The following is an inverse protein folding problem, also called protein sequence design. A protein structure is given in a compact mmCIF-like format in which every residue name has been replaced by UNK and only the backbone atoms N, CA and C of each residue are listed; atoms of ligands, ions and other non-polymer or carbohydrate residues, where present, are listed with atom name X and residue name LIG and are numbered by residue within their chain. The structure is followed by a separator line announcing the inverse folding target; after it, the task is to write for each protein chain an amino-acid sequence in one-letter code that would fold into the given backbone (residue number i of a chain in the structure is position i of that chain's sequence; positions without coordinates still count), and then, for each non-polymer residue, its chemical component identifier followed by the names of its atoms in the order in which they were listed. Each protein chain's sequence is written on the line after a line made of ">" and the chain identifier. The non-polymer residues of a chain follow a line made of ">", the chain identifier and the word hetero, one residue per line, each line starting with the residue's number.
data_IF_670410338062
#
_entry.id   IF_670410338062
#
_cell.length_a   1.000
_cell.length_b   1.000
_cell.length_c   1.000
_cell.angle_alpha   90.00
_cell.angle_beta   90.00
_cell.angle_gamma   90.00
#
_symmetry.space_group_name_H-M   'P 1'
#
loop_
_entity.id
_entity.type
_entity.pdbx_description
1 polymer ?
#
# COMPACT_ATOMS: atom_id res chain seq x y z
N UNK A 1 -1.43 4.43 7.44
CA UNK A 1 -2.37 6.61 7.55
C UNK A 1 -2.35 6.24 6.08
N UNK A 2 -3.44 6.91 6.12
CA UNK A 2 -4.53 7.61 5.46
C UNK A 2 -5.37 6.06 4.27
N UNK A 3 -4.95 4.64 4.47
CA UNK A 3 -5.15 4.01 3.80
C UNK A 3 -6.93 3.77 3.29
N UNK A 4 -7.77 4.67 3.60
CA UNK A 4 -8.83 5.16 3.62
C UNK A 4 -9.36 5.55 1.93
N UNK A 5 -8.30 6.28 1.58
CA UNK A 5 -8.48 6.30 0.29
C UNK A 5 -7.39 5.92 -0.64
N UNK A 6 -7.54 4.57 -0.49
CA UNK A 6 -7.31 3.68 -1.14
C UNK A 6 -8.27 3.37 -2.22
N UNK A 7 -8.15 2.93 -3.47
CA UNK A 7 -9.58 2.51 -3.97
C UNK A 7 -9.78 0.49 -3.91
N UNK A 8 -8.61 0.14 -3.50
CA UNK A 8 -8.36 -0.91 -3.31
C UNK A 8 -7.14 -1.67 -1.83
N UNK A 9 -7.05 -2.89 -1.65
CA UNK A 9 -6.38 -2.91 -0.61
C UNK A 9 -5.64 -4.13 -0.64
N UNK A 10 -4.22 -3.82 0.16
CA UNK A 10 -3.13 -4.42 -1.00
C UNK A 10 -2.15 -4.30 -1.64
N UNK A 11 -1.32 -5.03 -2.21
CA UNK A 11 -0.83 -4.52 -3.70
C UNK A 11 -1.12 -5.12 -4.06
N UNK A 12 -1.39 -5.83 -4.65
CA UNK A 12 -2.72 -6.78 -6.24
C UNK A 12 -3.99 -6.65 -5.85
N UNK A 13 -4.41 -5.56 -5.25
CA UNK A 13 -5.39 -4.99 -5.31
C UNK A 13 -6.87 -5.95 -4.61
N UNK A 14 -6.49 -7.06 -4.29
CA UNK A 14 -7.90 -8.44 -4.03
C UNK A 14 -8.83 -7.90 -2.85
N UNK A 15 -8.53 -6.74 -2.34
CA UNK A 15 -9.57 -6.65 -1.26
C UNK A 15 -10.13 -4.83 -1.98
N UNK A 16 -11.56 -4.55 -1.75
CA UNK A 16 -11.88 -3.74 -2.65
C UNK A 16 -12.52 -2.86 -1.27
N UNK A 17 -12.47 -3.06 0.09
CA UNK A 17 -12.27 -2.20 1.02
C UNK A 17 -12.02 -2.26 2.20
N UNK A 18 -11.63 -1.68 3.31
CA UNK A 18 -10.76 -1.87 4.89
C UNK A 18 -11.83 -2.85 5.22
N UNK A 19 -12.88 -3.10 4.95
CA UNK A 19 -14.06 -3.96 6.20
C UNK A 19 -13.36 -5.61 5.30
N UNK A 20 -13.43 -5.77 4.03
CA UNK A 20 -13.01 -6.89 3.59
C UNK A 20 -11.63 -7.67 3.75
N UNK A 21 -10.10 -6.23 4.08
CA UNK A 21 -8.89 -6.94 4.31
C UNK A 21 -8.90 -7.00 5.84
N UNK A 22 -9.60 -6.62 6.84
CA UNK A 22 -9.54 -6.03 8.26
C UNK A 22 -9.16 -7.65 9.09
N UNK A 23 -9.73 -8.66 8.18
CA UNK A 23 -9.68 -9.68 9.32
C UNK A 23 -8.61 -10.74 8.42
N UNK A 24 -8.13 -10.17 7.21
CA UNK A 24 -6.89 -11.18 6.37
C UNK A 24 -5.54 -11.55 7.56
N UNK A 25 -4.97 -10.44 8.10
CA UNK A 25 -3.90 -10.73 8.76
C UNK A 25 -4.17 -11.30 10.11
N UNK A 26 -5.47 -11.31 10.59
CA UNK A 26 -5.54 -11.90 12.09
C UNK A 26 -5.87 -13.67 11.99
N UNK A 27 -5.64 -13.87 10.36
CA UNK A 27 -6.09 -15.82 10.02
C UNK A 27 -5.28 -16.19 9.39
N UNK A 28 -4.05 -15.28 8.95
CA UNK A 28 -2.84 -15.15 7.83
C UNK A 28 -1.44 -16.22 8.87
N UNK A 29 -1.26 -17.32 8.68
CA UNK A 29 -0.40 -18.04 9.86
C UNK A 29 0.93 -17.46 9.25
N UNK A 30 0.85 -16.68 8.62
CA UNK A 30 2.33 -15.81 8.63
C UNK A 30 2.45 -14.12 9.00
N UNK A 31 1.40 -13.89 9.93
CA UNK A 31 1.09 -12.64 10.37
C UNK A 31 0.84 -13.16 11.98
N UNK A 32 -0.73 -13.44 12.38
CA UNK A 32 -1.41 -13.24 13.42
C UNK A 32 -1.64 -14.66 13.97
N UNK A 33 -1.65 -15.49 12.75
CA UNK A 33 -1.85 -16.84 12.73
C UNK A 33 -2.76 -17.71 13.54
N UNK A 34 -4.22 -17.15 13.77
CA UNK A 34 -5.73 -17.40 13.94
C UNK A 34 -6.13 -18.54 13.28
N UNK A 35 -6.43 -19.59 13.48
CA UNK A 35 -6.88 -20.70 12.84
C UNK A 35 -7.87 -20.30 12.00
N UNK A 36 -8.93 -19.59 12.26
CA UNK A 36 -9.89 -19.21 11.63
C UNK A 36 -10.94 -18.45 12.45
N UNK A 37 -11.93 -17.28 11.86
CA UNK A 37 -12.75 -16.43 12.20
C UNK A 37 -13.86 -16.94 13.73
N UNK A 38 -13.62 -18.05 13.79
CA UNK A 38 -13.93 -18.08 14.91
C UNK A 38 -13.27 -18.55 16.15
N UNK A 39 -11.95 -18.64 16.20
CA UNK A 39 -10.77 -18.74 16.70
C UNK A 39 -11.45 -16.57 17.91
N UNK A 40 -11.21 -16.30 16.69
CA UNK A 40 -11.42 -14.95 16.97
C UNK A 40 -12.40 -14.44 17.61
N UNK A 41 -13.61 -14.52 17.42
CA UNK A 41 -14.73 -14.55 17.97
C UNK A 41 -14.89 -14.95 19.22
N UNK A 42 -14.06 -16.23 19.66
CA UNK A 42 -14.21 -16.65 20.52
C UNK A 42 -13.44 -16.26 21.65
N UNK A 43 -12.55 -15.43 21.36
CA UNK A 43 -11.36 -14.55 21.89
C UNK A 43 -12.56 -13.25 22.24
N UNK A 44 -12.81 -12.56 21.28
CA UNK A 44 -13.54 -11.19 21.83
C UNK A 44 -14.90 -11.51 22.39
N UNK A 45 -15.71 -12.79 22.08
CA UNK A 45 -16.60 -13.16 23.65
C UNK A 45 -16.23 -13.28 24.77
N UNK A 46 -15.42 -13.49 24.78
CA UNK A 46 -14.85 -14.06 26.34
C UNK A 46 -14.02 -12.99 27.32
N UNK A 47 -14.32 -11.95 26.73
CA UNK A 47 -13.87 -10.54 27.55
C UNK A 47 -15.16 -9.27 27.28
N UNK A 48 -15.68 -9.28 28.67
CA UNK A 48 -16.54 -8.47 28.82
C UNK A 48 -16.63 -6.83 28.74
N UNK A 49 -15.34 -6.63 28.41
CA UNK A 49 -15.20 -5.31 27.88
C UNK A 49 -15.41 -5.29 26.21
N UNK A 50 -15.33 -5.92 25.56
CA UNK A 50 -15.75 -6.11 24.09
C UNK A 50 -16.77 -6.33 23.74
N UNK A 51 -17.82 -7.22 25.00
CA UNK A 51 -18.74 -7.53 24.55
C UNK A 51 -19.38 -6.28 25.07
N UNK A 52 -19.26 -5.48 25.82
CA UNK A 52 -20.43 -3.98 26.50
C UNK A 52 -19.99 -3.42 25.15
N UNK A 53 -19.12 -2.82 24.65
CA UNK A 53 -18.55 -1.89 23.72
C UNK A 53 -18.76 -2.41 21.64
N UNK A 54 -18.95 -3.81 22.18
CA UNK A 54 -20.52 -4.28 21.18
C UNK A 54 -21.64 -4.18 20.80
N UNK A 55 -22.43 -4.17 22.05
CA UNK A 55 -23.42 -4.38 22.48
C UNK A 55 -23.41 -2.68 22.47
N UNK A 56 -23.48 -1.84 22.50
CA UNK A 56 -22.92 -0.17 22.44
C UNK A 56 -23.41 0.23 21.10
N UNK A 57 -21.85 -0.07 20.26
CA UNK A 57 -22.22 -0.27 19.43
C UNK A 57 -23.08 -0.70 18.04
N UNK A 58 -23.62 -1.93 18.01
CA UNK A 58 -24.56 -2.54 17.26
C UNK A 58 -25.33 -2.95 18.05
N UNK A 59 -26.40 -2.34 18.70
CA UNK A 59 -27.67 -2.66 19.05
C UNK A 59 -28.54 -3.47 18.60
N UNK A 60 -28.50 -3.33 17.68
CA UNK A 60 -29.70 -4.00 16.69
C UNK A 60 -29.21 -5.93 16.86
N UNK A 61 -27.87 -6.10 17.16
CA UNK A 61 -27.10 -7.16 17.15
C UNK A 61 -27.58 -8.11 18.60
N UNK A 62 -27.76 -7.37 19.52
CA UNK A 62 -27.49 -7.62 20.59
C UNK A 62 -26.21 -8.55 21.29
N UNK A 63 -26.38 -9.39 22.30
CA UNK A 63 -24.80 -10.10 22.47
C UNK A 63 -24.12 -11.10 21.23
N UNK A 64 -24.67 -11.41 20.20
CA UNK A 64 -24.15 -12.03 18.83
C UNK A 64 -22.78 -11.19 18.12
N UNK A 65 -21.89 -10.93 18.73
CA UNK A 65 -20.76 -10.62 17.65
C UNK A 65 -20.59 -11.02 16.74
N UNK A 66 -20.73 -10.20 15.23
CA UNK A 66 -20.25 -11.09 14.47
C UNK A 66 -19.07 -10.28 13.91
N UNK A 67 -18.11 -11.54 12.74
CA UNK A 67 -16.92 -11.05 12.27
C UNK A 67 -16.99 -9.82 11.63
N UNK A 68 -18.29 -9.38 10.36
CA UNK A 68 -18.67 -8.17 9.89
C UNK A 68 -18.34 -7.11 10.98
N UNK A 69 -18.65 -7.08 12.04
CA UNK A 69 -18.42 -6.26 12.91
C UNK A 69 -17.38 -5.69 13.79
N UNK A 70 -16.20 -6.97 13.89
CA UNK A 70 -15.09 -6.63 14.27
C UNK A 70 -14.35 -6.17 13.01
N UNK A 71 -14.59 -6.31 12.04
CA UNK A 71 -14.12 -5.89 10.52
C UNK A 71 -14.65 -4.30 10.10
N UNK A 72 -16.15 -3.85 10.62
CA UNK A 72 -16.35 -2.77 10.88
C UNK A 72 -15.59 -1.72 11.57
N UNK A 73 -15.23 -2.43 13.00
CA UNK A 73 -14.78 -1.79 13.83
C UNK A 73 -13.47 -1.17 13.14
N UNK A 74 -12.41 -2.00 13.29
CA UNK A 74 -11.21 -2.52 12.97
C UNK A 74 -11.13 -1.21 11.65
N UNK A 75 -11.75 -1.14 10.48
CA UNK A 75 -12.08 -0.24 9.46
C UNK A 75 -12.23 1.30 10.07
N UNK A 76 -13.04 0.97 10.94
CA UNK A 76 -13.44 2.50 11.29
C UNK A 76 -12.44 3.51 12.17
N UNK A 77 -11.75 2.26 13.14
CA UNK A 77 -10.49 3.00 13.32
C UNK A 77 -9.00 3.28 12.18
N UNK A 78 -9.08 2.35 11.21
CA UNK A 78 -7.72 2.48 10.26
C UNK A 78 -8.39 3.92 9.42
N UNK A 79 -9.68 4.62 9.20
CA UNK A 79 -11.01 5.72 8.99
C UNK A 79 -9.77 6.83 9.74
N UNK A 80 -9.51 6.57 10.27
CA UNK A 80 -8.76 7.61 11.63
C UNK A 80 -7.49 8.15 11.74
N UNK A 81 -6.89 7.24 10.68
CA UNK A 81 -5.27 7.11 10.85
C UNK A 81 -5.19 8.28 9.86
N UNK A 82 -5.47 9.42 9.72
CA UNK A 82 -5.24 10.30 8.93
C UNK A 82 -3.84 10.74 9.07
N UNK A 83 -2.68 11.13 8.27
CA UNK A 83 -1.45 12.19 7.83
C UNK A 83 -1.72 12.92 7.01
N UNK A 84 -1.55 14.19 7.40
CA UNK A 84 -1.44 15.17 6.57
C UNK A 84 -0.48 16.11 7.34
N UNK A 85 -0.48 17.83 6.83
CA UNK A 85 0.46 18.97 7.19
C UNK A 85 1.49 18.63 6.87
N UNK A 86 2.17 17.73 5.75
CA UNK A 86 3.71 17.69 5.92
C UNK A 86 4.38 19.19 5.32
N UNK A 87 5.62 19.73 5.39
CA UNK A 87 6.38 20.61 4.78
C UNK A 87 6.08 20.49 3.25
N UNK A 88 5.34 19.76 2.61
CA UNK A 88 4.76 19.82 1.24
C UNK A 88 3.69 20.21 1.06
N UNK A 89 2.96 19.94 2.18
CA UNK A 89 1.71 20.69 2.57
C UNK A 89 1.10 21.89 2.39
N UNK A 90 2.36 22.58 3.55
CA UNK A 90 2.33 23.98 3.40
C UNK A 90 3.28 24.56 2.68
N UNK A 91 4.09 24.48 2.11
CA UNK A 91 4.63 24.85 0.97
C UNK A 91 3.52 24.78 -0.29
N UNK A 92 2.83 23.44 -0.59
CA UNK A 92 1.95 23.68 -1.83
C UNK A 92 0.73 23.94 -2.00
N UNK A 93 -0.06 23.85 -0.76
CA UNK A 93 -1.05 24.33 -0.36
C UNK A 93 -1.71 25.49 0.26
N UNK A 94 -0.55 26.08 1.17
CA UNK A 94 -0.45 26.67 2.63
C UNK A 94 0.38 28.11 2.39
N UNK A 95 0.75 28.33 0.83
CA UNK A 95 1.89 29.90 0.59
C UNK A 95 2.69 29.67 2.07
N UNK A 96 3.12 28.51 2.52
CA UNK A 96 4.40 29.00 3.60
C UNK A 96 5.53 28.85 2.32
N UNK A 97 5.98 29.35 1.91
CA UNK A 97 7.49 29.53 0.86
C UNK A 97 8.49 29.29 1.82
N UNK A 98 9.06 28.92 2.94
CA UNK A 98 9.98 28.41 3.85
C UNK A 98 9.62 27.14 4.12
N UNK A 99 8.65 25.94 4.15
CA UNK A 99 8.34 24.89 4.44
C UNK A 99 9.31 23.91 4.04
N UNK A 100 9.44 24.09 2.43
CA UNK A 100 10.63 23.22 1.75
C UNK A 100 11.84 23.74 1.68
N UNK A 101 12.88 23.32 1.86
CA UNK A 101 14.38 23.79 1.94
C UNK A 101 14.74 23.73 -0.19
N UNK A 102 15.56 24.13 -0.35
CA UNK A 102 15.78 24.78 -1.81
C UNK A 102 15.96 23.73 -2.40
N UNK A 103 16.86 21.93 -1.87
CA UNK A 103 16.78 20.83 -2.28
C UNK A 103 15.95 20.40 -2.80
N UNK A 104 14.46 20.34 -1.66
CA UNK A 104 13.10 19.62 -1.93
C UNK A 104 12.33 20.17 -2.65
N UNK A 105 12.57 21.90 -2.57
CA UNK A 105 11.98 22.29 -3.75
C UNK A 105 12.31 22.05 -5.41
N UNK A 106 14.02 21.97 -5.43
CA UNK A 106 13.86 21.35 -6.85
C UNK A 106 14.01 20.00 -7.16
N UNK A 107 13.56 18.84 -6.05
CA UNK A 107 12.86 17.45 -6.30
C UNK A 107 12.23 17.57 -6.45
N UNK A 108 11.23 18.75 -6.06
CA UNK A 108 9.58 18.86 -6.78
C UNK A 108 9.32 18.90 -7.69
N UNK A 109 10.29 19.82 -8.27
CA UNK A 109 10.65 20.46 -9.86
C UNK A 109 10.81 19.11 -10.81
N UNK A 110 11.90 18.23 -10.36
CA UNK A 110 12.31 17.04 -10.58
C UNK A 110 11.35 15.99 -11.43
N UNK A 111 10.39 15.50 -9.86
CA UNK A 111 9.33 14.83 -9.58
C UNK A 111 8.19 15.17 -10.15
N UNK A 112 7.79 16.65 -10.94
CA UNK A 112 6.50 16.89 -11.91
C UNK A 112 7.21 16.19 -13.43
N UNK A 113 8.38 17.14 -13.55
CA UNK A 113 9.00 16.93 -14.70
C UNK A 113 10.15 15.70 -15.00
N UNK A 114 11.22 15.83 -15.31
CA UNK A 114 12.76 15.18 -15.78
C UNK A 114 12.52 13.97 -15.52
N UNK A 115 12.05 13.57 -14.20
CA UNK A 115 11.85 12.10 -13.26
C UNK A 115 10.93 11.34 -13.66
N UNK A 116 9.17 12.06 -14.33
CA UNK A 116 8.03 12.24 -14.66
C UNK A 116 7.57 10.60 -13.50
N UNK A 117 7.97 11.26 -12.16
CA UNK A 117 7.02 10.32 -11.08
C UNK A 117 5.51 10.84 -10.91
N UNK A 118 5.04 12.24 -11.25
CA UNK A 118 4.12 12.68 -11.11
C UNK A 118 3.16 11.66 -12.12
N UNK A 119 3.70 11.45 -12.61
CA UNK A 119 2.28 10.43 -14.06
C UNK A 119 1.67 9.20 -13.17
N UNK A 120 2.30 8.85 -12.05
CA UNK A 120 1.59 7.57 -11.16
C UNK A 120 1.23 8.50 -9.91
N UNK A 121 2.28 9.05 -9.24
CA UNK A 121 2.22 9.79 -7.95
C UNK A 121 1.99 11.13 -7.98
N UNK A 122 0.09 11.17 -8.34
CA UNK A 122 -0.23 12.38 -8.59
C UNK A 122 -0.44 13.15 -7.72
N UNK A 123 -0.38 14.78 -7.98
CA UNK A 123 -0.73 15.88 -7.62
C UNK A 123 -1.69 16.39 -7.79
N UNK A 124 -3.14 16.77 -6.74
CA UNK A 124 -4.21 17.53 -7.18
C UNK A 124 -4.29 18.84 -6.99
N UNK A 125 -4.50 19.63 -7.76
CA UNK A 125 -5.20 21.10 -7.15
C UNK A 125 -5.83 21.47 -5.98
N UNK A 126 -6.08 20.41 -5.19
CA UNK A 126 -6.55 20.91 -3.89
C UNK A 126 -5.82 19.73 -2.90
N UNK A 127 -5.89 18.32 -3.36
CA UNK A 127 -4.75 17.33 -2.47
C UNK A 127 -3.99 16.79 -3.51
N UNK A 128 -2.94 16.08 -2.59
CA UNK A 128 -2.33 15.45 -2.53
C UNK A 128 -1.71 13.56 -2.35
N UNK A 129 -2.30 12.97 -2.99
CA UNK A 129 -2.32 11.48 -2.56
C UNK A 129 -1.40 10.91 -2.66
N UNK A 130 -0.56 11.16 -3.60
CA UNK A 130 0.81 11.22 -4.41
C UNK A 130 0.53 9.04 -4.72
N UNK A 131 -0.49 9.10 -5.52
CA UNK A 131 -1.18 8.12 -6.02
C UNK A 131 -1.99 8.31 -7.18
N UNK A 132 -1.89 7.66 -8.24
CA UNK A 132 -3.45 7.39 -9.11
C UNK A 132 -4.27 6.22 -8.82
N UNK A 133 -3.89 5.27 -7.98
CA UNK A 133 -4.94 4.38 -7.57
C UNK A 133 -4.79 3.09 -8.11
N UNK A 134 -3.91 3.33 -9.41
CA UNK A 134 -3.93 2.24 -10.54
C UNK A 134 -2.89 1.04 -10.78
N UNK A 135 -3.10 0.23 -11.27
CA UNK A 135 -2.07 -0.48 -11.36
C UNK A 135 -1.06 -0.41 -12.62
N UNK A 136 0.19 -0.64 -12.13
CA UNK A 136 1.19 -0.66 -13.01
C UNK A 136 2.93 -1.24 -12.53
N UNK A 137 3.38 -1.79 -13.54
CA UNK A 137 4.66 -2.94 -13.23
C UNK A 137 5.77 -1.94 -13.52
N UNK A 138 6.77 -2.14 -13.08
CA UNK A 138 8.14 -1.83 -12.69
C UNK A 138 9.37 -2.68 -13.27
N UNK A 139 8.34 -4.40 -13.44
CA UNK A 139 9.10 -5.83 -13.84
C UNK A 139 9.57 -5.80 -12.29
N UNK A 140 9.68 -5.06 -11.08
CA UNK A 140 10.50 -5.73 -9.74
C UNK A 140 10.28 -7.19 -9.56
N UNK A 141 10.75 -7.90 -8.94
CA UNK A 141 10.51 -9.75 -9.05
C UNK A 141 10.19 -10.42 -9.93
N UNK A 142 9.36 -10.21 -11.35
CA UNK A 142 9.52 -10.93 -12.55
C UNK A 142 10.61 -11.59 -13.27
N UNK A 143 11.73 -10.76 -13.61
CA UNK A 143 12.95 -11.77 -13.71
C UNK A 143 12.86 -12.89 -12.72
N UNK A 144 13.07 -12.97 -11.51
CA UNK A 144 13.31 -14.22 -10.86
C UNK A 144 12.38 -15.32 -10.74
N UNK A 145 10.71 -15.23 -10.95
CA UNK A 145 9.83 -15.81 -11.53
C UNK A 145 9.72 -16.24 -12.93
N UNK A 146 10.31 -16.13 -13.87
CA UNK A 146 10.34 -15.91 -14.94
C UNK A 146 9.97 -16.88 -15.29
N UNK A 147 11.20 -18.22 -14.52
CA UNK A 147 11.12 -19.94 -15.29
C UNK A 147 9.95 -20.32 -15.46
N UNK A 148 9.35 -19.70 -13.88
CA UNK A 148 8.37 -20.59 -13.50
C UNK A 148 6.90 -20.28 -13.88
N UNK A 149 6.99 -18.60 -15.15
CA UNK A 149 5.18 -17.93 -14.96
C UNK A 149 4.46 -18.56 -15.75
N UNK A 150 4.59 -19.78 -16.62
CA UNK A 150 3.61 -20.93 -16.91
C UNK A 150 2.98 -21.66 -16.14
N UNK A 151 3.69 -22.05 -14.75
CA UNK A 151 3.36 -23.08 -13.57
C UNK A 151 2.47 -22.28 -13.20
N UNK A 152 2.90 -20.83 -12.14
CA UNK A 152 2.55 -19.75 -11.66
C UNK A 152 1.13 -19.33 -12.17
N UNK A 153 0.51 -18.71 -13.14
CA UNK A 153 -0.03 -18.45 -13.78
C UNK A 153 -1.18 -19.64 -14.24
N UNK A 154 -1.01 -20.65 -14.56
CA UNK A 154 -2.01 -21.55 -14.64
C UNK A 154 -2.70 -22.70 -13.11
N UNK A 155 -1.84 -22.32 -12.58
CA UNK A 155 -2.11 -22.65 -10.62
C UNK A 155 -2.95 -21.58 -10.30
N UNK A 156 -2.65 -20.20 -10.85
CA UNK A 156 -3.91 -19.09 -10.20
C UNK A 156 -5.03 -19.57 -10.71
N UNK A 157 -5.24 -19.90 -12.11
CA UNK A 157 -6.09 -19.79 -12.84
C UNK A 157 -6.92 -21.07 -12.76
N UNK A 158 -6.43 -22.33 -12.27
CA UNK A 158 -7.31 -23.51 -11.90
C UNK A 158 -7.44 -23.49 -10.77
N UNK A 159 -7.03 -22.67 -9.55
CA UNK A 159 -7.34 -22.39 -8.26
C UNK A 159 -8.74 -21.56 -8.16
N UNK A 160 -9.11 -20.39 -9.67
CA UNK A 160 -9.99 -19.65 -9.66
C UNK A 160 -10.98 -20.50 -9.87
N UNK A 161 -10.60 -21.28 -11.16
CA UNK A 161 -11.89 -22.28 -11.72
C UNK A 161 -12.91 -23.04 -10.99
N UNK A 162 -11.89 -23.29 -9.99
CA UNK A 162 -12.02 -24.78 -8.76
C UNK A 162 -12.92 -24.07 -7.17
N UNK A 163 -12.74 -22.31 -7.32
CA UNK A 163 -13.62 -21.87 -6.40
C UNK A 163 -12.35 -22.18 -4.52
N UNK A 164 -11.03 -22.02 -5.17
CA UNK A 164 -10.11 -21.79 -4.16
C UNK A 164 -9.92 -20.97 -3.96
N UNK A 165 -9.53 -20.12 -2.43
CA UNK A 165 -9.03 -18.76 -2.12
C UNK A 165 -7.93 -18.54 -2.96
N UNK A 166 -7.85 -17.28 -3.48
CA UNK A 166 -6.77 -17.00 -3.62
C UNK A 166 -5.53 -16.26 -2.55
N UNK A 167 -5.97 -16.09 -1.70
CA UNK A 167 -5.33 -16.02 -0.90
C UNK A 167 -4.67 -17.55 0.21
N UNK A 168 -5.02 -18.20 -0.15
CA UNK A 168 -4.50 -20.22 -0.02
C UNK A 168 -3.48 -19.83 -1.19
N UNK A 169 -3.47 -19.62 -2.41
CA UNK A 169 -2.63 -20.59 -3.32
C UNK A 169 -1.59 -19.04 -3.42
N UNK A 170 -1.75 -17.69 -2.68
CA UNK A 170 -0.40 -16.59 -2.52
C UNK A 170 0.42 -17.21 -1.15
N UNK A 171 -0.24 -17.71 -0.10
CA UNK A 171 0.13 -18.10 1.04
C UNK A 171 1.07 -19.71 0.96
N UNK A 172 0.88 -20.43 0.08
CA UNK A 172 0.93 -21.62 -0.27
C UNK A 172 2.67 -21.86 -1.45
N UNK A 173 2.59 -20.50 -2.12
CA UNK A 173 3.94 -19.82 -2.74
C UNK A 173 3.96 -18.75 -3.32
N UNK A 174 5.23 -18.29 -2.67
CA UNK A 174 5.39 -16.91 -2.19
C UNK A 174 5.78 -16.57 -3.35
N UNK A 175 6.24 -16.78 -4.43
CA UNK A 175 6.60 -16.49 -5.99
C UNK A 175 4.96 -16.11 -6.65
N UNK A 176 4.14 -16.71 -6.54
CA UNK A 176 2.70 -16.17 -6.60
C UNK A 176 2.09 -14.77 -6.63
N UNK A 177 2.84 -14.16 -5.29
CA UNK A 177 2.52 -13.04 -5.32
C UNK A 177 2.76 -11.85 -6.08
N UNK A 178 4.02 -12.38 -6.79
CA UNK A 178 4.62 -11.51 -7.82
C UNK A 178 4.11 -11.32 -9.16
N UNK A 179 2.78 -12.25 -9.06
CA UNK A 179 2.04 -12.16 -10.15
C UNK A 179 0.99 -10.75 -10.00
N UNK A 180 1.13 -10.33 -9.34
CA UNK A 180 0.64 -8.62 -8.89
C UNK A 180 -0.85 -9.22 -8.91
N UNK A 181 -1.81 -7.97 -10.08
CA UNK A 181 -3.05 -8.04 -10.23
C UNK A 181 -3.69 -8.91 -10.99
N UNK A 182 -2.73 -9.80 -11.46
CA UNK A 182 -3.22 -10.77 -12.58
C UNK A 182 -4.12 -11.99 -11.62
N UNK A 183 -3.60 -11.93 -10.28
CA UNK A 183 -4.31 -12.92 -9.37
C UNK A 183 -5.96 -12.14 -8.97
N UNK A 184 -5.97 -11.14 -9.37
CA UNK A 184 -7.18 -10.65 -9.31
C UNK A 184 -8.51 -10.71 -10.71
N UNK A 185 -7.38 -10.43 -11.74
CA UNK A 185 -8.05 -10.22 -12.99
C UNK A 185 -8.26 -11.22 -13.78
N UNK A 186 -7.02 -12.22 -13.79
CA UNK A 186 -6.58 -12.80 -14.40
C UNK A 186 -6.70 -12.66 -16.41
N UNK A 187 -6.53 -11.19 -16.32
CA UNK A 187 -5.54 -11.21 -17.44
C UNK A 187 -4.33 -10.52 -17.83
N UNK A 188 -3.77 -11.43 -18.99
CA UNK A 188 -2.07 -11.16 -19.07
C UNK A 188 -1.30 -9.74 -18.85
N UNK A 189 -2.30 -9.02 -19.28
CA UNK A 189 -1.74 -7.70 -19.32
C UNK A 189 -1.86 -7.22 -17.92
N UNK A 190 -1.46 -7.56 -16.65
CA UNK A 190 -1.77 -7.43 -15.24
C UNK A 190 -0.85 -8.21 -14.30
N UNK A 191 0.27 -8.86 -15.02
CA UNK A 191 1.29 -9.53 -14.50
C UNK A 191 2.16 -8.90 -13.98
N UNK A 192 2.20 -8.92 -12.83
CA UNK A 192 3.38 -7.80 -12.28
C UNK A 192 2.87 -6.21 -12.32
N UNK A 193 1.96 -6.00 -12.22
CA UNK A 193 1.13 -5.02 -11.83
C UNK A 193 0.68 -4.75 -10.75
N UNK A 194 1.66 -3.85 -9.81
CA UNK A 194 0.82 -3.49 -8.75
C UNK A 194 0.65 -2.03 -8.14
N UNK A 195 -0.67 -1.70 -7.53
CA UNK A 195 -1.44 -0.78 -7.11
C UNK A 195 -0.24 0.41 -7.00
N UNK A 196 0.03 1.77 -7.35
CA UNK A 196 0.47 2.59 -7.41
C UNK A 196 0.33 3.21 -5.45
N UNK A 197 1.32 2.79 -5.08
CA UNK A 197 1.30 3.36 -3.26
C UNK A 197 1.24 4.58 -3.34
N UNK A 198 0.83 5.46 -2.13
CA UNK A 198 0.48 6.60 -1.79
C UNK A 198 2.34 6.92 -1.38
N UNK A 199 3.17 8.16 -1.31
CA UNK A 199 4.46 8.60 -0.51
C UNK A 199 4.30 9.39 0.46
N UNK A 200 3.03 9.76 0.89
CA UNK A 200 3.11 10.29 1.95
C UNK A 200 3.73 9.30 3.26
N UNK A 201 4.92 9.93 3.92
CA UNK A 201 5.29 9.35 4.95
C UNK A 201 6.36 8.42 4.71
N UNK A 202 6.93 8.12 2.92
CA UNK A 202 7.65 7.42 2.54
C UNK A 202 9.09 7.49 2.95
N UNK A 203 9.69 8.15 3.83
CA UNK A 203 10.45 7.95 4.63
C UNK A 203 10.51 7.50 5.90
N UNK A 204 9.65 6.71 6.31
CA UNK A 204 9.19 6.06 7.30
C UNK A 204 8.81 4.52 7.20
N UNK A 205 8.80 4.22 5.83
CA UNK A 205 7.85 3.18 5.24
C UNK A 205 9.41 1.72 4.83
N UNK A 206 10.64 2.15 4.97
CA UNK A 206 11.68 1.16 4.50
C UNK A 206 11.04 -0.04 5.33
N UNK A 207 11.70 -1.22 4.50
CA UNK A 207 11.84 -1.81 3.33
C UNK A 207 11.39 -1.24 2.10
N UNK A 208 11.16 -0.75 1.11
CA UNK A 208 10.65 -0.18 -0.33
C UNK A 208 10.18 -1.23 -0.95
N UNK A 209 9.43 -1.28 -2.36
CA UNK A 209 8.81 -2.31 -3.21
C UNK A 209 7.63 -3.10 -2.63
N UNK A 210 7.38 -3.70 -3.68
CA UNK A 210 6.13 -4.44 -2.85
C UNK A 210 6.65 -5.74 -1.94
N UNK A 211 7.89 -6.20 -2.71
CA UNK A 211 8.60 -7.24 -1.81
C UNK A 211 8.89 -6.84 -0.68
N UNK A 212 10.02 -5.69 -0.56
CA UNK A 212 10.44 -5.43 0.46
C UNK A 212 11.96 -5.38 0.09
N UNK A 213 12.22 -5.48 -1.59
CA UNK A 213 13.66 -5.81 -1.79
C UNK A 213 14.87 -4.59 -1.19
N UNK A 214 14.62 -3.51 -1.14
CA UNK A 214 14.78 -2.22 -1.40
C UNK A 214 15.19 -1.52 0.18
N UNK A 215 16.33 -1.46 0.48
CA UNK A 215 16.68 -1.04 1.51
C UNK A 215 16.11 0.30 2.31
N UNK A 216 16.84 1.47 1.17
CA UNK A 216 17.08 2.68 1.25
C UNK A 216 15.84 3.46 0.14
N UNK A 217 15.45 4.76 0.53
CA UNK A 217 14.65 5.76 -0.40
C UNK A 217 15.74 5.95 -1.54
N UNK A 218 17.36 6.10 -1.28
CA UNK A 218 17.52 6.37 -2.65
C UNK A 218 18.00 5.30 -3.27
N UNK A 219 17.95 4.52 -2.98
CA UNK A 219 18.56 3.48 -3.32
C UNK A 219 16.68 3.08 -4.60
N UNK A 220 15.46 3.46 -3.83
CA UNK A 220 13.97 3.16 -4.31
C UNK A 220 14.11 4.58 -5.52
N UNK A 221 14.08 5.45 -5.49
CA UNK A 221 14.99 6.27 -6.19
C UNK A 221 15.94 6.05 -7.58
N UNK A 222 16.71 5.35 -7.70
CA UNK A 222 17.38 5.24 -8.38
C UNK A 222 17.09 3.75 -9.40
N UNK A 223 16.05 2.78 -8.58
CA UNK A 223 15.45 1.87 -9.37
C UNK A 223 14.24 1.85 -9.65
N UNK A 224 13.24 3.06 -9.28
CA UNK A 224 12.40 3.76 -10.21
C UNK A 224 12.78 4.42 -11.41
N UNK A 225 13.77 5.26 -11.59
CA UNK A 225 14.44 5.34 -12.59
C UNK A 225 14.94 4.94 -13.57
N UNK A 226 15.43 3.51 -13.38
CA UNK A 226 15.67 2.91 -14.16
C UNK A 226 14.64 1.99 -14.95
N UNK A 227 14.08 1.71 -14.09
CA UNK A 227 12.98 1.09 -14.86
C UNK A 227 11.86 1.65 -15.52
N UNK A 228 11.59 2.53 -15.29
CA UNK A 228 10.73 3.98 -16.00
C UNK A 228 11.47 3.91 -17.27
N UNK A 229 12.97 4.35 -17.10
CA UNK A 229 13.48 4.16 -18.39
C UNK A 229 13.44 3.43 -19.48
N UNK A 230 13.64 1.80 -19.01
CA UNK A 230 13.27 0.73 -19.63
C UNK A 230 12.18 0.72 -20.40
N UNK A 231 10.86 0.90 -19.49
CA UNK A 231 9.48 0.80 -20.04
C UNK A 231 9.38 1.99 -21.05
N UNK A 232 9.74 3.36 -20.81
CA UNK A 232 9.89 4.41 -21.74
C UNK A 232 10.75 4.14 -23.28
N UNK A 233 11.55 3.43 -23.21
CA UNK A 233 12.47 2.96 -24.63
C UNK A 233 13.70 4.12 -24.23
N UNK A 234 13.98 4.58 -23.30
CA UNK A 234 14.84 5.24 -23.02
C UNK A 234 15.57 5.90 -22.02
N UNK A 235 16.73 6.12 -21.49
CA UNK A 235 17.03 6.41 -20.10
C UNK A 235 16.19 7.55 -19.32
N UNK A 236 15.96 7.46 -18.35
CA UNK A 236 15.76 8.61 -17.32
C UNK A 236 17.22 8.70 -16.32
N UNK A 237 18.01 9.62 -17.07
CA UNK A 237 19.12 10.45 -16.76
C UNK A 237 19.25 11.63 -15.65
N UNK A 238 19.19 11.30 -14.85
CA UNK A 238 19.20 12.23 -13.11
C UNK A 238 21.23 11.95 -12.82
N UNK A 239 21.74 13.92 -12.44
CA UNK A 239 22.74 13.19 -11.53
C UNK A 239 23.16 13.21 -10.67
N UNK A 240 24.12 12.95 -9.73
CA UNK A 240 23.66 12.07 -8.25
C UNK A 240 23.16 13.55 -7.12
N UNK A 241 23.40 14.77 -7.83
CA UNK A 241 22.57 15.89 -6.78
C UNK A 241 21.10 15.87 -7.14
N UNK A 242 20.67 15.83 -8.49
CA UNK A 242 19.38 15.83 -9.23
C UNK A 242 18.88 14.34 -8.16
N UNK A 243 19.36 13.39 -7.80
CA UNK A 243 18.35 12.29 -7.31
C UNK A 243 18.85 12.68 -5.68
N UNK A 244 19.65 13.40 -4.86
CA UNK A 244 19.60 13.93 -3.81
C UNK A 244 18.11 14.72 -3.36
N UNK A 245 18.26 15.44 -4.31
CA UNK A 245 17.27 16.67 -4.33
C UNK A 245 15.63 15.74 -4.27
N UNK A 246 15.98 14.97 -5.30
CA UNK A 246 14.52 14.11 -4.96
C UNK A 246 14.19 13.60 -4.08
N UNK A 247 15.41 12.88 -3.44
CA UNK A 247 15.29 12.42 -1.76
C UNK A 247 14.77 12.86 -0.87
N UNK A 248 15.36 14.38 -0.66
CA UNK A 248 15.27 15.36 0.30
C UNK A 248 13.41 15.79 -0.13
N UNK A 249 13.07 15.76 -1.45
CA UNK A 249 11.64 16.08 -1.28
C UNK A 249 10.41 15.36 -1.26
N UNK A 250 10.66 13.90 -1.33
CA UNK A 250 10.21 13.05 -1.24
C UNK A 250 10.21 12.47 0.93
N UNK A 251 10.98 12.72 1.46
CA UNK A 251 10.99 13.34 3.27
C UNK A 251 10.09 14.26 3.26
N UNK A 252 10.12 15.65 2.50
CA UNK A 252 9.36 17.01 3.24
C UNK A 252 7.63 15.92 2.75
N UNK A 253 7.17 15.00 2.47
CA UNK A 253 6.24 14.39 2.53
C UNK A 253 5.64 13.40 3.54
N UNK A 254 6.26 13.74 4.87
CA UNK A 254 6.80 13.30 6.21
C UNK A 254 5.89 14.13 6.71
N UNK A 255 4.62 14.03 7.61
CA UNK A 255 3.63 14.88 7.83
C UNK A 255 4.03 14.31 9.51
N UNK A 256 4.21 15.58 10.27
CA UNK A 256 4.67 15.71 11.78
C UNK A 256 3.94 15.21 12.86
N UNK A 257 2.82 14.41 12.75
CA UNK A 257 2.35 13.45 13.51
C UNK A 257 2.69 11.87 12.80
N UNK A 258 3.22 11.44 12.16
CA UNK A 258 3.22 10.44 11.39
C UNK A 258 3.81 9.46 12.16
N UNK A 259 4.61 10.16 13.19
CA UNK A 259 5.36 9.25 14.21
C UNK A 259 4.74 9.12 15.64
N UNK A 260 3.53 9.62 15.92
CA UNK A 260 3.06 9.80 17.21
C UNK A 260 1.51 9.53 17.07
N UNK A 261 1.07 8.79 15.94
CA UNK A 261 -0.09 7.87 15.90
C UNK A 261 0.18 6.74 17.02
N UNK A 262 -0.08 7.13 18.14
CA UNK A 262 -0.17 5.46 19.14
C UNK A 262 -1.42 5.14 18.56
N UNK A 263 -1.59 3.85 18.77
CA UNK A 263 -3.15 3.51 19.05
C UNK A 263 -3.84 4.01 20.03
N UNK A 264 -5.22 3.99 20.37
CA UNK A 264 -6.14 4.55 21.62
C UNK A 264 -5.43 3.10 22.71
N UNK A 265 -4.55 4.21 23.73
CA UNK A 265 -4.56 3.38 25.03
C UNK A 265 -5.51 2.68 25.82
#
# INVERSE_FOLDING_TARGET
>A
LNVVFNSSQFWDGRRTSLEAQALDPLTNPLEHGLKNTQALLAIIRADPIYVAEFLAAFPENGISIQASQVAQAIACFERTLIAGDSPFDRYFFGDDEHALSLSAKRGLTLFQHSAQCASCHTIGPHEALFTDNAFHSLSIGLQRIAPRLPELTKRVVTARQSGISIDRVILSDRDTAELGHFVVTLNPADIGNFRTPSLRNVELTAPYMHDGSVATLQEAVDRELYYRGSLAGRPLILTPDEKSDLVEFLKALTSPNARTIEGPT
#
